data_IF_431929868785
#
_entry.id   IF_431929868785
#
_cell.length_a   1.000
_cell.length_b   1.000
_cell.length_c   1.000
_cell.angle_alpha   90.00
_cell.angle_beta   90.00
_cell.angle_gamma   90.00
#
_symmetry.space_group_name_H-M   'P 1'
#
loop_
_entity.id
_entity.type
_entity.pdbx_description
1 polymer ?
#
# COMPACT_ATOMS: atom_id res chain seq x y z
N UNK A 1 0.44 1.55 -6.53
CA UNK A 1 -0.16 1.99 -7.66
C UNK A 1 -2.04 1.77 -7.65
N UNK A 2 -1.98 0.75 -7.46
CA UNK A 2 -3.49 0.33 -7.42
C UNK A 2 -4.50 0.97 -6.20
N UNK A 3 -3.95 1.15 -5.12
CA UNK A 3 -4.65 1.81 -3.96
C UNK A 3 -4.71 3.32 -3.98
N UNK A 4 -4.19 4.35 -5.04
CA UNK A 4 -3.62 5.22 -4.39
C UNK A 4 -4.65 6.31 -4.98
N UNK A 5 -5.61 5.66 -6.05
CA UNK A 5 -6.83 6.48 -6.47
C UNK A 5 -6.22 7.17 -7.99
N UNK A 6 -7.55 7.68 -8.61
CA UNK A 6 -7.11 8.32 -9.90
C UNK A 6 -5.57 9.55 -10.31
N UNK A 7 -5.82 10.49 -9.04
CA UNK A 7 -4.44 11.46 -8.79
C UNK A 7 -3.35 10.75 -8.16
N UNK A 8 -3.22 10.10 -7.83
CA UNK A 8 -2.03 9.68 -7.10
C UNK A 8 -0.93 8.96 -8.03
N UNK A 9 -1.39 8.89 -9.23
CA UNK A 9 -0.03 7.66 -9.58
C UNK A 9 -0.04 8.83 -11.43
N UNK A 10 1.42 8.68 -11.69
CA UNK A 10 2.09 8.89 -12.82
C UNK A 10 1.31 8.59 -14.28
N UNK A 11 1.61 9.02 -15.36
CA UNK A 11 1.29 8.69 -16.51
C UNK A 11 1.60 7.10 -16.71
N UNK A 12 2.46 7.08 -15.75
CA UNK A 12 3.73 5.84 -16.44
C UNK A 12 2.82 4.55 -15.70
N UNK A 13 1.79 4.66 -14.69
CA UNK A 13 1.33 3.64 -13.51
C UNK A 13 2.17 4.24 -11.90
N UNK A 14 3.27 4.92 -12.19
CA UNK A 14 4.29 5.09 -10.99
C UNK A 14 3.63 5.90 -9.95
N UNK A 15 3.64 5.59 -9.02
CA UNK A 15 3.63 6.03 -7.72
C UNK A 15 4.77 6.75 -6.90
N UNK A 16 4.83 8.42 -7.74
CA UNK A 16 6.60 8.99 -7.27
C UNK A 16 6.21 9.55 -5.93
N UNK A 17 5.48 9.74 -5.18
CA UNK A 17 5.05 10.71 -4.11
C UNK A 17 4.97 9.65 -3.30
N UNK A 18 6.31 9.39 -2.17
CA UNK A 18 6.20 8.51 -1.06
C UNK A 18 5.13 9.35 0.26
N UNK A 19 4.38 10.09 0.61
CA UNK A 19 3.67 10.79 1.46
C UNK A 19 2.27 9.86 0.72
N UNK A 20 1.90 9.65 -0.37
CA UNK A 20 0.60 8.39 -0.24
C UNK A 20 1.08 6.86 0.08
N UNK A 21 1.93 6.81 0.32
CA UNK A 21 2.10 5.79 0.77
C UNK A 21 2.11 5.43 2.05
N UNK A 22 1.90 6.25 3.08
CA UNK A 22 1.08 6.54 4.47
C UNK A 22 -0.29 5.94 4.47
N UNK A 23 -1.23 6.87 3.19
CA UNK A 23 -2.84 6.77 3.28
C UNK A 23 -2.39 5.53 2.68
N UNK A 24 -1.80 5.16 1.40
CA UNK A 24 -2.35 3.65 1.35
C UNK A 24 -2.30 2.81 2.59
N UNK A 25 -1.22 2.73 3.52
CA UNK A 25 -1.17 2.52 4.59
C UNK A 25 -2.46 2.28 5.47
N UNK A 26 -2.95 3.44 6.22
CA UNK A 26 -3.72 3.85 6.39
C UNK A 26 -5.48 3.08 6.63
N UNK A 27 -5.56 3.83 4.93
CA UNK A 27 -6.52 2.98 4.12
C UNK A 27 -6.81 1.07 3.98
N UNK A 28 -5.55 0.60 3.62
CA UNK A 28 -5.42 -0.78 3.83
C UNK A 28 -5.75 -1.28 5.58
N UNK A 29 -4.71 -0.63 6.86
CA UNK A 29 -4.70 -1.43 7.97
C UNK A 29 -6.34 -0.94 8.47
N UNK A 30 -7.30 0.08 7.88
CA UNK A 30 -8.74 0.34 9.01
C UNK A 30 -9.32 -0.71 7.89
N UNK A 31 -9.60 -0.81 6.26
CA UNK A 31 -10.25 -2.11 5.65
C UNK A 31 -9.93 -3.21 6.39
N UNK A 32 -8.51 -4.13 7.08
CA UNK A 32 -7.97 -5.31 7.41
C UNK A 32 -8.72 -5.72 9.07
N UNK A 33 -9.45 -4.00 10.16
CA UNK A 33 -9.83 -4.09 11.12
C UNK A 33 -11.23 -4.24 10.56
N UNK A 34 -11.76 -3.45 9.47
CA UNK A 34 -13.56 -3.45 9.60
C UNK A 34 -13.54 -4.80 9.01
N UNK A 35 -12.67 -5.72 8.37
CA UNK A 35 -12.73 -7.17 7.92
C UNK A 35 -12.77 -7.86 9.12
N UNK A 36 -12.56 -7.50 10.48
CA UNK A 36 -12.27 -8.43 11.79
C UNK A 36 -10.89 -9.24 11.67
N UNK A 37 -9.54 -8.26 11.10
CA UNK A 37 -8.44 -8.96 11.20
C UNK A 37 -7.25 -7.49 12.22
N UNK A 38 -6.63 -8.62 13.18
CA UNK A 38 -5.56 -7.34 13.75
C UNK A 38 -4.67 -7.45 12.92
N UNK A 39 -3.82 -6.29 12.24
CA UNK A 39 -2.96 -6.09 11.87
C UNK A 39 -1.48 -6.25 12.51
N UNK A 40 -0.91 -7.09 12.29
CA UNK A 40 0.65 -7.33 13.47
C UNK A 40 1.66 -7.03 12.48
N UNK A 41 2.04 -7.08 11.43
CA UNK A 41 2.78 -5.92 10.94
C UNK A 41 2.95 -5.09 9.32
N UNK A 42 3.76 -3.87 9.14
CA UNK A 42 3.62 -3.70 7.57
C UNK A 42 4.76 -2.92 7.28
N UNK A 43 5.68 -3.69 5.98
CA UNK A 43 7.07 -3.87 5.60
C UNK A 43 6.88 -3.64 4.02
N UNK A 44 8.47 -2.77 3.64
CA UNK A 44 8.28 -2.66 2.38
C UNK A 44 8.94 -3.72 1.94
N UNK A 45 8.39 -4.34 0.58
CA UNK A 45 9.04 -5.21 0.23
C UNK A 45 10.43 -5.28 -0.48
N UNK A 46 10.98 -6.06 -0.52
CA UNK A 46 12.11 -6.00 -0.37
C UNK A 46 12.94 -5.63 -2.37
N UNK A 47 11.84 -6.05 -3.18
CA UNK A 47 11.68 -6.20 -4.74
C UNK A 47 10.79 -4.58 -4.73
N UNK A 48 11.18 -4.20 -6.00
CA UNK A 48 10.18 -3.38 -6.58
C UNK A 48 9.18 -4.12 -7.48
N UNK A 49 7.94 -3.74 -7.96
CA UNK A 49 6.80 -4.22 -9.12
C UNK A 49 7.69 -4.23 -10.50
N UNK A 50 7.23 -4.86 -11.02
CA UNK A 50 7.61 -4.76 -12.75
C UNK A 50 7.43 -3.67 -13.10
N UNK A 51 6.87 -2.77 -13.32
CA UNK A 51 6.63 -1.37 -13.23
C UNK A 51 7.91 -0.27 -12.42
N UNK A 52 8.25 -0.67 -11.30
CA UNK A 52 9.31 -0.25 -10.76
C UNK A 52 9.03 0.85 -9.59
N UNK A 53 7.11 0.63 -9.13
CA UNK A 53 6.30 0.64 -8.27
C UNK A 53 6.82 0.07 -6.69
N UNK A 54 7.28 0.91 -5.75
CA UNK A 54 7.28 0.40 -4.49
C UNK A 54 5.79 -0.47 -3.96
N UNK A 55 6.33 -1.89 -3.35
CA UNK A 55 5.32 -2.53 -2.88
C UNK A 55 5.45 -2.42 -1.11
N UNK A 56 4.17 -3.11 -0.83
CA UNK A 56 4.23 -3.31 0.94
C UNK A 56 3.35 -4.31 1.12
N UNK A 57 3.48 -4.93 1.95
CA UNK A 57 3.40 -6.18 2.59
C UNK A 57 2.63 -6.06 3.66
N UNK A 58 1.36 -6.57 4.38
CA UNK A 58 0.62 -6.31 5.60
C UNK A 58 0.61 -7.76 6.34
N UNK A 59 1.21 -8.25 7.05
CA UNK A 59 1.04 -9.53 8.25
C UNK A 59 -0.04 -9.20 9.15
N UNK A 60 -1.16 -9.88 8.96
CA UNK A 60 -2.64 -9.38 9.83
C UNK A 60 -2.84 -11.41 10.61
N UNK A 61 -3.69 -11.14 11.66
CA UNK A 61 -4.36 -12.69 11.80
C UNK A 61 -5.96 -12.30 12.09
N UNK A 62 -6.46 -13.12 12.23
CA UNK A 62 -8.18 -13.39 12.64
C UNK A 62 -8.18 -14.10 14.26
#
# INVERSE_FOLDING_TARGET
>A
QFEVGPGGVGRDGIVRDPALYEDVRHRICDAAAAAGWTVDDWFESPIRGGDGNREFLLCARK
#
